data_IF_080640030402
#
_entry.id   IF_080640030402
#
_cell.length_a   1.000
_cell.length_b   1.000
_cell.length_c   1.000
_cell.angle_alpha   90.00
_cell.angle_beta   90.00
_cell.angle_gamma   90.00
#
_symmetry.space_group_name_H-M   'P 1'
#
loop_
_entity.id
_entity.type
_entity.pdbx_description
1 polymer ?
#
# COMPACT_ATOMS: atom_id res chain seq x y z
N UNK A 1 -3.61 -26.63 11.96
CA UNK A 1 -3.62 -27.13 13.39
C UNK A 1 -4.30 -25.53 14.20
N UNK A 2 -4.16 -24.68 14.05
CA UNK A 2 -4.92 -23.82 15.14
C UNK A 2 -6.44 -23.47 14.88
N UNK A 3 -6.98 -24.44 13.91
CA UNK A 3 -8.30 -24.00 13.53
C UNK A 3 -8.45 -22.35 12.78
N UNK A 4 -7.70 -22.09 11.83
CA UNK A 4 -7.42 -20.71 11.09
C UNK A 4 -7.85 -21.51 9.56
N UNK A 5 -9.18 -21.00 9.07
CA UNK A 5 -9.64 -20.78 8.32
C UNK A 5 -9.54 -19.63 7.35
N UNK A 6 -8.88 -20.10 5.94
CA UNK A 6 -8.63 -19.54 4.87
C UNK A 6 -9.94 -19.02 3.85
N UNK A 7 -10.26 -17.71 4.20
CA UNK A 7 -11.48 -17.71 2.69
C UNK A 7 -11.49 -16.67 1.84
N UNK A 8 -10.62 -17.64 0.67
CA UNK A 8 -9.88 -16.81 -0.87
C UNK A 8 -10.81 -16.30 -1.24
N UNK A 9 -10.79 -15.71 -2.33
CA UNK A 9 -11.33 -14.98 -3.17
C UNK A 9 -12.87 -14.37 -2.75
N UNK A 10 -12.84 -13.82 -1.80
CA UNK A 10 -13.41 -13.20 -0.67
C UNK A 10 -13.49 -11.00 -0.54
N UNK A 11 -14.18 -11.10 -0.64
CA UNK A 11 -13.82 -9.50 -0.41
C UNK A 11 -14.31 -8.76 0.82
N UNK A 12 -14.57 -8.29 1.95
CA UNK A 12 -15.18 -7.50 2.88
C UNK A 12 -16.25 -6.37 2.35
N UNK A 13 -17.33 -6.10 2.28
CA UNK A 13 -18.36 -4.79 1.63
C UNK A 13 -18.89 -4.19 2.83
N UNK A 14 -19.14 -4.83 4.31
CA UNK A 14 -19.51 -4.12 4.82
C UNK A 14 -19.21 -4.68 6.76
N UNK A 15 -19.10 -4.37 7.81
CA UNK A 15 -19.29 -4.57 9.08
C UNK A 15 -20.09 -4.00 10.18
N UNK A 16 -21.10 -5.64 9.78
CA UNK A 16 -21.99 -5.01 10.84
C UNK A 16 -21.61 -5.08 12.40
N UNK A 17 -22.69 -4.30 12.82
CA UNK A 17 -22.78 -4.28 13.96
C UNK A 17 -23.92 -4.18 14.56
N UNK A 18 -24.24 -4.41 16.10
CA UNK A 18 -25.46 -4.34 16.87
C UNK A 18 -25.88 -2.71 17.46
N UNK A 19 -26.74 -2.81 18.13
CA UNK A 19 -27.70 -1.96 18.34
C UNK A 19 -26.42 -0.68 19.28
N UNK A 20 -25.58 -1.37 20.47
CA UNK A 20 -24.54 -1.19 21.21
C UNK A 20 -23.08 -0.60 20.33
N UNK A 21 -23.20 -0.51 19.05
CA UNK A 21 -22.08 -0.61 18.14
C UNK A 21 -20.79 -1.63 18.80
N UNK A 22 -21.54 -2.58 19.11
CA UNK A 22 -20.36 -3.83 18.65
C UNK A 22 -20.42 -4.70 17.51
N UNK A 23 -19.29 -5.51 16.82
CA UNK A 23 -19.27 -6.01 15.78
C UNK A 23 -20.09 -7.18 16.13
N UNK A 24 -20.71 -7.44 15.07
CA UNK A 24 -21.84 -8.91 15.34
C UNK A 24 -21.72 -9.84 13.83
N UNK A 25 -20.90 -9.31 12.91
CA UNK A 25 -20.34 -9.68 11.30
C UNK A 25 -19.58 -9.28 10.59
N UNK A 26 -19.24 -9.87 9.66
CA UNK A 26 -18.58 -9.49 8.03
C UNK A 26 -19.20 -9.50 6.74
N UNK A 27 -19.92 -9.33 6.52
CA UNK A 27 -20.78 -8.89 4.84
C UNK A 27 -19.47 -8.93 3.99
N UNK A 28 -19.26 -10.56 3.34
CA UNK A 28 -18.37 -10.12 1.98
C UNK A 28 -19.13 -10.47 0.96
N UNK A 29 -18.33 -10.29 -0.08
CA UNK A 29 -19.04 -10.55 -1.72
C UNK A 29 -17.61 -11.77 -2.08
N UNK A 30 -18.31 -12.46 -2.93
CA UNK A 30 -17.65 -13.63 -3.26
C UNK A 30 -16.73 -13.02 -4.60
N UNK A 31 -15.03 -13.57 -4.80
CA UNK A 31 -14.65 -13.38 -5.89
C UNK A 31 -14.06 -13.98 -7.31
N UNK A 32 -14.09 -13.60 -8.32
CA UNK A 32 -13.46 -14.70 -9.25
C UNK A 32 -12.51 -14.39 -9.61
N UNK A 33 -11.36 -15.00 -10.62
CA UNK A 33 -9.80 -14.15 -11.37
C UNK A 33 -10.56 -13.75 -12.60
N UNK A 34 -10.34 -12.63 -12.87
CA UNK A 34 -10.93 -12.00 -14.42
C UNK A 34 -9.98 -12.36 -15.14
N UNK A 35 -9.37 -12.11 -16.45
CA UNK A 35 -8.11 -12.19 -17.68
C UNK A 35 -7.46 -11.65 -16.71
N UNK A 36 -5.91 -12.39 -17.37
CA UNK A 36 -4.71 -12.14 -17.02
C UNK A 36 -4.42 -10.52 -17.87
N UNK A 37 -3.89 -9.51 -16.87
CA UNK A 37 -3.25 -8.43 -17.42
C UNK A 37 -1.91 -8.61 -18.01
N UNK A 38 -1.36 -7.35 -18.92
CA UNK A 38 -0.04 -7.44 -19.01
C UNK A 38 1.60 -8.37 -18.64
N UNK A 39 1.27 -8.16 -17.32
CA UNK A 39 1.88 -8.85 -16.50
C UNK A 39 1.50 -10.15 -16.49
N UNK A 40 0.16 -10.70 -16.54
CA UNK A 40 0.01 -11.96 -16.07
C UNK A 40 -0.96 -12.12 -15.18
N UNK A 41 -0.98 -10.93 -14.15
CA UNK A 41 -1.97 -11.28 -12.90
C UNK A 41 -3.48 -10.96 -13.55
N UNK A 42 -4.30 -11.97 -12.75
CA UNK A 42 -5.68 -12.24 -12.59
C UNK A 42 -6.09 -11.26 -11.69
N UNK A 43 -6.84 -10.13 -12.16
CA UNK A 43 -7.45 -9.39 -10.80
C UNK A 43 -9.14 -9.48 -10.37
N UNK A 44 -9.47 -10.10 -9.21
CA UNK A 44 -10.59 -10.65 -8.86
C UNK A 44 -11.42 -9.79 -8.97
N UNK A 45 -12.62 -9.84 -9.22
CA UNK A 45 -13.71 -9.24 -9.74
C UNK A 45 -15.02 -9.73 -8.95
N UNK A 46 -15.46 -8.71 -8.73
CA UNK A 46 -16.66 -9.46 -7.89
C UNK A 46 -18.05 -10.11 -8.56
N UNK A 47 -18.52 -10.98 -7.78
CA UNK A 47 -19.57 -12.40 -8.43
C UNK A 47 -20.88 -11.03 -8.22
N UNK A 48 -21.61 -11.23 -9.36
CA UNK A 48 -23.00 -10.14 -8.82
C UNK A 48 -23.65 -11.03 -7.75
N UNK A 49 -24.42 -10.55 -6.71
CA UNK A 49 -25.69 -11.51 -5.70
C UNK A 49 -24.95 -12.42 -5.01
N UNK A 50 -23.56 -12.56 -5.11
CA UNK A 50 -22.98 -13.05 -3.87
C UNK A 50 -22.28 -13.15 -2.73
N UNK A 51 -23.32 -12.27 -2.36
CA UNK A 51 -23.08 -11.24 -0.93
C UNK A 51 -23.29 -12.75 0.34
N UNK A 52 -22.64 -12.63 1.52
CA UNK A 52 -23.06 -13.92 2.68
C UNK A 52 -21.68 -12.83 3.71
N UNK A 53 -22.63 -13.61 4.78
CA UNK A 53 -22.45 -12.85 5.73
C UNK A 53 -21.41 -13.96 6.99
N UNK A 54 -20.12 -13.33 7.93
CA UNK A 54 -19.29 -14.08 8.60
C UNK A 54 -19.89 -13.95 9.68
N UNK A 55 -19.94 -14.63 10.92
CA UNK A 55 -20.59 -14.55 11.96
C UNK A 55 -19.06 -14.44 12.90
N UNK A 56 -18.52 -13.30 13.11
CA UNK A 56 -17.52 -12.61 13.82
C UNK A 56 -17.82 -11.47 15.01
N UNK A 57 -17.33 -11.36 15.66
CA UNK A 57 -17.24 -10.60 16.91
C UNK A 57 -15.86 -9.26 16.77
N UNK A 58 -14.95 -9.60 15.91
CA UNK A 58 -14.24 -8.88 16.02
C UNK A 58 -13.45 -8.72 14.52
N UNK A 59 -12.64 -7.95 13.78
CA UNK A 59 -12.65 -7.45 12.41
C UNK A 59 -11.34 -6.92 12.86
N UNK A 60 -10.14 -7.27 11.78
CA UNK A 60 -8.87 -6.77 12.13
C UNK A 60 -8.12 -6.04 10.44
N UNK A 61 -8.51 -4.92 10.43
CA UNK A 61 -7.72 -4.64 8.82
C UNK A 61 -6.72 -4.73 8.53
N UNK A 62 -5.89 -5.38 7.83
CA UNK A 62 -4.55 -5.68 7.62
C UNK A 62 -4.20 -5.69 6.26
N UNK A 63 -4.58 -4.54 5.48
CA UNK A 63 -4.55 -4.37 3.90
C UNK A 63 -3.31 -3.62 3.73
N UNK A 64 -2.82 -3.57 4.78
CA UNK A 64 -1.46 -2.83 4.24
C UNK A 64 -1.64 -1.33 4.31
N UNK A 65 -0.60 -0.59 4.03
CA UNK A 65 -0.31 1.33 3.93
C UNK A 65 -0.02 1.58 2.51
N UNK A 66 -0.42 2.79 2.55
CA UNK A 66 -0.13 3.56 0.92
C UNK A 66 0.83 4.87 1.65
N UNK A 67 1.41 5.66 0.90
CA UNK A 67 1.73 6.55 0.75
C UNK A 67 1.06 7.61 1.44
N UNK A 68 1.65 8.48 2.09
CA UNK A 68 0.90 9.72 3.29
C UNK A 68 0.53 10.60 2.34
N UNK A 69 -0.77 10.87 1.62
CA UNK A 69 -0.42 11.89 0.12
C UNK A 69 -0.53 13.13 0.52
N UNK A 70 -0.63 13.59 2.23
CA UNK A 70 0.08 15.11 2.24
C UNK A 70 1.11 15.38 1.92
N UNK A 71 2.24 14.89 1.84
CA UNK A 71 3.78 15.40 1.30
C UNK A 71 3.32 15.91 -0.22
N UNK A 72 2.82 14.89 -0.75
CA UNK A 72 2.89 15.17 -2.23
C UNK A 72 1.56 16.37 -2.49
N UNK A 73 0.59 16.69 -2.06
CA UNK A 73 -0.43 17.45 -1.94
C UNK A 73 -0.05 18.47 -1.68
N UNK A 74 0.58 18.85 -0.63
CA UNK A 74 0.98 20.31 0.13
C UNK A 74 2.28 20.72 -1.06
N UNK A 75 3.26 19.98 -1.57
CA UNK A 75 4.48 20.10 -2.32
C UNK A 75 4.98 20.28 -3.22
N UNK A 76 4.74 21.68 -4.03
CA UNK A 76 4.67 21.90 -5.23
C UNK A 76 5.82 21.06 -6.13
N UNK A 77 5.97 20.74 -7.40
CA UNK A 77 6.95 20.55 -7.97
C UNK A 77 7.51 18.75 -7.36
N UNK A 78 6.95 18.16 -6.67
CA UNK A 78 7.04 16.89 -5.67
C UNK A 78 6.25 15.66 -6.76
N UNK A 79 7.13 14.93 -7.52
CA UNK A 79 6.09 14.37 -8.68
C UNK A 79 6.02 12.68 -7.82
N UNK A 80 5.01 12.58 -7.92
CA UNK A 80 4.25 10.69 -8.00
C UNK A 80 3.64 10.60 -8.82
N UNK A 81 4.26 8.59 -8.73
CA UNK A 81 3.66 7.67 -9.56
C UNK A 81 1.93 7.46 -8.93
N UNK A 82 1.61 6.52 -10.04
CA UNK A 82 0.30 5.95 -10.17
C UNK A 82 -0.37 5.31 -8.51
N UNK A 83 0.39 5.17 -7.64
CA UNK A 83 0.42 4.42 -6.40
C UNK A 83 0.75 5.32 -5.50
N UNK A 84 0.49 6.48 -5.69
CA UNK A 84 1.41 7.67 -4.72
C UNK A 84 2.79 7.80 -4.56
N UNK A 85 3.57 7.17 -4.56
CA UNK A 85 5.21 6.80 -4.46
C UNK A 85 5.62 7.85 -5.16
N UNK A 86 6.52 8.29 -4.43
CA UNK A 86 7.74 9.64 -4.93
C UNK A 86 8.30 9.13 -6.15
N UNK A 87 8.01 10.05 -7.39
CA UNK A 87 8.82 9.47 -8.38
C UNK A 87 10.55 9.75 -8.16
N UNK A 88 11.45 9.30 -7.79
CA UNK A 88 13.31 9.47 -7.90
C UNK A 88 13.96 9.06 -8.73
N UNK A 89 15.16 9.61 -9.04
CA UNK A 89 16.27 9.04 -10.06
C UNK A 89 16.88 7.92 -9.34
N UNK A 90 17.72 7.26 -9.63
CA UNK A 90 18.88 6.30 -8.90
C UNK A 90 19.42 7.09 -7.89
N UNK A 91 20.41 8.20 -7.98
CA UNK A 91 20.39 8.76 -6.46
C UNK A 91 19.56 9.23 -5.28
N UNK A 92 18.37 8.59 -5.87
CA UNK A 92 17.58 9.23 -4.64
C UNK A 92 16.96 10.30 -4.58
N UNK A 93 17.32 11.10 -5.47
CA UNK A 93 16.86 12.49 -5.66
C UNK A 93 15.19 12.75 -6.38
N UNK A 94 14.46 13.44 -5.90
CA UNK A 94 13.05 13.65 -6.26
C UNK A 94 13.47 14.79 -7.65
N UNK A 95 12.18 14.69 -8.06
CA UNK A 95 11.78 15.86 -9.06
C UNK A 95 12.24 17.20 -8.56
N UNK A 96 12.05 17.28 -7.30
CA UNK A 96 12.40 18.66 -5.98
C UNK A 96 13.59 18.66 -6.03
N UNK A 97 14.39 20.11 -6.65
CA UNK A 97 15.60 20.32 -6.16
C UNK A 97 15.82 20.23 -4.86
N UNK A 98 17.03 19.57 -4.04
CA UNK A 98 17.76 19.62 -2.71
C UNK A 98 16.81 18.19 -2.29
N UNK A 99 15.48 17.83 -3.08
CA UNK A 99 14.74 16.99 -2.01
C UNK A 99 15.23 15.22 -2.59
N UNK A 100 15.30 14.59 -1.77
CA UNK A 100 15.93 12.86 -1.87
C UNK A 100 14.80 11.90 -0.65
N UNK A 101 14.01 10.99 -1.50
CA UNK A 101 13.30 10.33 -0.86
C UNK A 101 14.10 9.03 -0.98
N UNK A 102 13.55 7.13 -0.21
CA UNK A 102 13.68 6.41 -0.17
C UNK A 102 12.90 5.61 0.70
N UNK A 103 13.26 4.81 0.93
CA UNK A 103 12.11 3.45 1.44
C UNK A 103 10.81 3.49 1.06
N UNK A 104 10.14 3.02 1.90
CA UNK A 104 8.72 2.98 1.28
C UNK A 104 7.73 4.11 0.66
N UNK A 105 8.33 5.52 1.18
CA UNK A 105 7.77 6.42 0.42
C UNK A 105 8.13 6.38 -1.22
N UNK A 106 8.94 5.70 -1.90
CA UNK A 106 9.54 5.49 -3.28
C UNK A 106 8.66 3.90 -3.59
N UNK A 107 9.17 3.24 -3.22
CA UNK A 107 8.69 1.59 -3.32
C UNK A 107 8.04 1.40 -3.43
N UNK A 108 6.92 1.55 -2.37
CA UNK A 108 5.61 1.12 -1.72
C UNK A 108 5.99 0.15 -0.28
N UNK A 109 4.98 -0.27 -0.09
CA UNK A 109 5.20 -0.76 1.45
C UNK A 109 5.76 -1.99 1.25
N UNK A 110 7.53 -2.21 1.57
CA UNK A 110 8.41 -3.18 1.41
C UNK A 110 8.83 -3.98 2.50
N UNK A 111 10.11 -4.83 1.97
CA UNK A 111 10.79 -4.97 3.49
C UNK A 111 11.59 -4.02 3.99
N UNK A 112 11.67 -4.27 5.17
CA UNK A 112 12.54 -3.33 6.35
C UNK A 112 14.22 -3.04 5.27
N UNK A 113 14.99 -4.06 4.86
CA UNK A 113 16.31 -3.98 4.10
C UNK A 113 16.30 -3.35 3.01
N UNK A 114 15.07 -3.64 2.21
CA UNK A 114 14.66 -2.37 0.80
C UNK A 114 14.98 -1.09 1.47
N UNK A 115 14.10 -0.61 2.60
CA UNK A 115 14.04 0.79 3.26
C UNK A 115 14.90 1.37 3.35
N UNK A 116 15.93 0.45 4.38
CA UNK A 116 17.07 0.65 5.30
C UNK A 116 18.25 1.00 3.55
N UNK A 117 18.22 0.44 2.51
CA UNK A 117 19.07 0.07 1.85
C UNK A 117 19.04 1.63 0.92
N UNK A 118 17.86 2.06 0.57
CA UNK A 118 17.62 3.31 -0.28
C UNK A 118 17.77 4.47 0.73
N UNK A 119 17.78 4.25 1.86
CA UNK A 119 17.92 5.43 2.90
C UNK A 119 19.64 5.52 2.77
N UNK A 120 20.15 4.10 2.67
CA UNK A 120 21.68 4.61 2.59
C UNK A 120 21.93 5.35 1.40
N UNK A 121 21.51 4.78 0.12
CA UNK A 121 21.46 5.51 -1.44
C UNK A 121 21.42 7.40 -1.14
N UNK A 122 20.49 7.54 -0.28
CA UNK A 122 19.86 8.58 -0.06
C UNK A 122 20.56 9.67 0.43
N UNK A 123 21.31 8.86 1.60
CA UNK A 123 22.42 9.60 2.32
C UNK A 123 24.14 9.99 1.93
N UNK A 124 24.15 8.84 0.92
CA UNK A 124 25.68 8.80 0.19
C UNK A 124 25.29 9.60 -1.01
N UNK A 125 24.32 9.60 -1.68
CA UNK A 125 24.43 10.95 -2.93
C UNK A 125 24.43 12.04 -1.97
N UNK A 126 23.32 12.62 -1.34
CA UNK A 126 23.33 14.04 -0.50
C UNK A 126 24.72 14.46 -0.19
N UNK A 127 25.88 13.51 0.63
CA UNK A 127 27.10 13.78 1.12
C UNK A 127 27.89 14.22 -0.06
N UNK A 128 27.59 13.33 -1.28
CA UNK A 128 28.64 13.76 -1.87
C UNK A 128 28.27 15.52 -2.77
N UNK A 129 26.79 15.19 -3.13
CA UNK A 129 26.66 16.23 -3.49
C UNK A 129 27.11 17.99 -2.38
N UNK A 130 27.03 17.48 -0.95
CA UNK A 130 27.64 18.41 -0.30
C UNK A 130 29.01 19.06 -0.21
N UNK A 131 30.05 17.77 -0.38
CA UNK A 131 31.51 17.49 -0.31
C UNK A 131 31.69 18.19 -1.87
N UNK A 132 31.28 17.93 -3.12
CA UNK A 132 31.47 19.00 -4.12
C UNK A 132 31.31 20.27 -3.85
N UNK A 133 30.43 20.71 -2.76
CA UNK A 133 30.28 22.32 -3.19
C UNK A 133 31.37 23.04 -2.14
N UNK A 134 31.98 22.00 -1.01
CA UNK A 134 32.91 22.42 0.22
C UNK A 134 34.16 22.83 -0.89
#
# INVERSE_FOLDING_TARGET
EEGVEFQNLCNPVEILGDENGRVNGLKCIRMELGEPDESGRRRPIAVPDSEFVLDVDTVIMAIGTSPNPLISSTTEGLDTNRWGCLVVNEEMATTKDKVYAGGDAVTGAATVILAMGAGKTAAASIDEVLRSKA
#
